data_IF_612757736537
#
_entry.id   IF_612757736537
#
_cell.length_a   1.000
_cell.length_b   1.000
_cell.length_c   1.000
_cell.angle_alpha   90.00
_cell.angle_beta   90.00
_cell.angle_gamma   90.00
#
_symmetry.space_group_name_H-M   'P 1'
#
loop_
_entity.id
_entity.type
_entity.pdbx_description
1 polymer ?
#
# COMPACT_ATOMS: atom_id res chain seq x y z
N UNK A 1 4.38 -4.73 8.16
CA UNK A 1 3.47 -4.26 8.05
C UNK A 1 1.90 -4.68 8.35
N UNK A 2 1.25 -4.24 8.56
CA UNK A 2 -0.33 -4.21 8.65
C UNK A 2 -1.53 -3.34 8.56
N UNK A 3 -2.40 -3.67 8.24
CA UNK A 3 -3.67 -2.97 8.03
C UNK A 3 -3.60 -1.57 8.17
N UNK A 4 -3.78 -1.66 9.76
CA UNK A 4 -3.64 -0.70 10.05
C UNK A 4 -2.67 0.82 10.19
N UNK A 5 -1.46 0.02 9.79
CA UNK A 5 -0.10 0.75 9.58
C UNK A 5 -0.24 1.10 8.34
N UNK A 6 -0.82 0.32 7.46
CA UNK A 6 -0.68 1.04 5.93
C UNK A 6 -1.75 1.81 5.91
N UNK A 7 -2.91 1.59 6.17
CA UNK A 7 -4.15 2.88 6.58
C UNK A 7 -3.38 3.89 7.09
N UNK A 8 -3.00 4.19 7.81
CA UNK A 8 -1.99 5.49 8.70
C UNK A 8 -1.05 6.31 7.44
N UNK A 9 -0.31 5.16 6.88
CA UNK A 9 0.63 5.26 5.65
C UNK A 9 -0.39 6.07 4.37
N UNK A 10 -1.61 5.68 4.15
CA UNK A 10 -1.50 6.00 3.25
C UNK A 10 -3.11 6.73 3.52
N UNK A 11 -3.03 7.73 4.30
CA UNK A 11 -4.00 9.09 5.13
C UNK A 11 -4.30 9.80 4.11
N UNK A 12 -3.83 10.24 3.36
CA UNK A 12 -4.10 11.07 2.22
C UNK A 12 -4.57 10.95 0.69
N UNK A 13 -5.22 9.66 0.73
CA UNK A 13 -5.20 8.56 -0.48
C UNK A 13 -6.49 8.42 0.15
N UNK A 14 -7.38 7.93 -0.55
CA UNK A 14 -8.93 7.48 -1.20
C UNK A 14 -8.75 5.76 -0.89
N UNK A 15 -7.61 5.14 -0.84
CA UNK A 15 -7.54 3.55 -1.12
C UNK A 15 -6.07 3.49 -0.43
N UNK A 16 -6.12 2.14 0.30
CA UNK A 16 -4.40 1.74 0.56
C UNK A 16 -5.11 0.23 0.14
N UNK A 17 -4.18 -0.43 0.12
CA UNK A 17 -3.75 -2.00 -0.22
C UNK A 17 -2.15 -2.91 0.41
N UNK A 18 -2.31 -4.20 0.69
CA UNK A 18 -1.47 -4.74 1.46
C UNK A 18 -0.88 -5.94 0.10
N UNK A 19 0.22 -6.06 0.02
CA UNK A 19 0.82 -7.16 -0.58
C UNK A 19 1.85 -7.96 -0.13
N UNK A 20 1.80 -9.42 -0.31
CA UNK A 20 3.16 -10.25 0.40
C UNK A 20 3.21 -10.12 1.80
N UNK A 21 2.42 -10.29 2.71
CA UNK A 21 2.76 -9.34 3.88
C UNK A 21 3.63 -8.24 4.90
N UNK A 22 4.27 -7.50 3.99
CA UNK A 22 5.07 -6.71 4.04
C UNK A 22 5.01 -5.16 3.24
N UNK A 23 4.19 -5.41 1.90
CA UNK A 23 4.07 -4.24 0.92
C UNK A 23 2.87 -3.26 1.27
N UNK A 24 2.63 -2.30 0.85
CA UNK A 24 1.53 -1.23 1.35
C UNK A 24 1.68 -0.13 0.46
N UNK A 25 0.44 -0.11 -0.40
CA UNK A 25 -0.11 0.62 -1.87
C UNK A 25 -0.55 1.72 -1.66
N UNK A 26 -0.85 2.87 -1.83
CA UNK A 26 -1.77 3.98 -1.91
C UNK A 26 -2.34 3.94 -3.34
N UNK A 27 -3.18 4.86 -2.96
CA UNK A 27 -4.19 5.19 -4.34
C UNK A 27 -5.22 5.80 -4.67
N UNK A 28 -5.77 6.65 -5.31
CA UNK A 28 -6.88 7.38 -5.42
C UNK A 28 -7.89 7.01 -6.17
N UNK A 29 -7.43 6.11 -7.58
CA UNK A 29 -7.93 5.38 -8.06
C UNK A 29 -7.80 4.08 -8.53
N UNK A 30 -8.63 3.04 -8.45
CA UNK A 30 -8.41 1.70 -8.97
C UNK A 30 -7.85 1.53 -10.46
N UNK A 31 -7.41 0.36 -11.30
CA UNK A 31 -7.09 0.61 -12.54
C UNK A 31 -8.86 -0.22 -12.93
N UNK A 32 -9.29 -0.29 -14.13
CA UNK A 32 -10.31 0.09 -14.15
C UNK A 32 -10.66 -1.83 -14.90
N UNK A 33 -9.31 -3.15 -15.04
CA UNK A 33 -9.02 -4.12 -14.71
C UNK A 33 -8.93 -4.79 -13.84
N UNK A 34 -8.81 -4.00 -12.83
CA UNK A 34 -8.88 -4.69 -11.55
C UNK A 34 -10.13 -5.99 -11.39
N UNK A 35 -9.58 -6.80 -10.77
CA UNK A 35 -10.38 -7.83 -10.96
C UNK A 35 -10.83 -8.55 -9.55
N UNK A 36 -11.63 -9.00 -8.86
CA UNK A 36 -11.80 -9.65 -7.60
C UNK A 36 -11.08 -11.07 -7.84
N UNK A 37 -10.19 -11.85 -6.75
CA UNK A 37 -9.82 -12.76 -6.68
C UNK A 37 -10.83 -13.89 -5.96
N UNK A 38 -10.26 -14.63 -6.84
CA UNK A 38 -11.50 -16.41 -5.81
C UNK A 38 -10.80 -17.27 -5.71
N UNK A 39 -9.57 -17.06 -6.09
CA UNK A 39 -8.29 -18.78 -5.96
C UNK A 39 -7.46 -18.42 -4.64
N UNK A 40 -8.00 -17.60 -3.52
CA UNK A 40 -7.47 -17.73 -2.41
C UNK A 40 -6.13 -17.27 -2.14
N UNK A 41 -5.51 -15.73 -3.34
CA UNK A 41 -4.31 -15.58 -3.14
C UNK A 41 -4.01 -14.70 -2.09
N UNK A 42 -4.78 -13.85 -1.60
CA UNK A 42 -4.92 -12.79 -0.55
C UNK A 42 -5.02 -14.49 0.59
N UNK A 43 -4.06 -14.89 1.20
CA UNK A 43 -3.97 -15.78 2.25
C UNK A 43 -2.79 -15.40 2.97
N UNK A 44 -2.13 -14.41 2.98
CA UNK A 44 -0.26 -14.05 3.16
C UNK A 44 -0.86 -13.23 4.68
N UNK A 45 -0.46 -14.13 5.98
CA UNK A 45 -0.37 -13.22 7.17
C UNK A 45 0.38 -11.76 7.00
N UNK A 46 -0.47 -10.94 7.95
CA UNK A 46 0.61 -9.59 7.99
C UNK A 46 1.89 -10.05 8.72
N UNK A 47 3.20 -9.54 8.43
CA UNK A 47 4.64 -9.57 9.07
C UNK A 47 3.90 -9.29 10.44
N UNK A 48 3.88 -7.84 11.01
CA UNK A 48 3.60 -7.34 12.03
C UNK A 48 2.46 -7.93 12.73
N UNK A 49 1.62 -8.68 11.98
CA UNK A 49 -0.05 -8.92 13.18
C UNK A 49 -0.37 -10.40 12.02
N UNK A 50 -0.29 -11.31 12.63
CA UNK A 50 -0.56 -12.76 12.35
C UNK A 50 -2.24 -13.17 11.87
N UNK A 51 -2.67 -11.94 12.47
CA UNK A 51 -4.35 -12.50 12.64
C UNK A 51 -4.66 -11.63 11.50
N UNK A 52 -4.35 -11.05 10.96
CA UNK A 52 -4.64 -10.05 9.68
C UNK A 52 -4.06 -10.61 8.43
N UNK A 53 -5.03 -10.08 7.35
CA UNK A 53 -4.34 -10.72 5.97
C UNK A 53 -4.09 -9.51 5.47
N UNK A 54 -2.61 -9.39 4.98
CA UNK A 54 -1.91 -8.87 4.10
C UNK A 54 -1.66 -9.19 2.86
N UNK A 55 -2.57 -9.40 2.11
CA UNK A 55 -2.37 -9.80 0.42
C UNK A 55 -2.02 -11.21 0.38
N UNK A 56 -1.46 -11.57 -0.78
CA UNK A 56 -0.76 -12.28 -0.86
C UNK A 56 0.17 -12.50 -2.75
N UNK A 57 0.46 -13.55 -3.32
CA UNK A 57 1.37 -13.47 -4.26
C UNK A 57 0.68 -12.90 -5.32
N UNK A 58 1.00 -12.10 -6.32
CA UNK A 58 -0.39 -11.08 -6.58
C UNK A 58 -1.45 -11.07 -6.92
N UNK A 59 -1.83 -10.65 -5.17
CA UNK A 59 -3.16 -10.26 -4.91
C UNK A 59 -3.33 -9.71 -3.84
N UNK A 60 -3.57 -7.96 -4.16
CA UNK A 60 -3.50 -7.20 -3.39
C UNK A 60 -4.69 -7.41 -2.14
N UNK A 61 -4.52 -7.43 -1.15
CA UNK A 61 -6.01 -6.88 -0.17
C UNK A 61 -6.11 -5.21 -0.36
N UNK A 62 -7.54 -4.64 -0.45
CA UNK A 62 -7.41 -3.87 -0.96
C UNK A 62 -8.90 -3.43 0.03
N UNK A 63 -8.43 -1.77 0.78
CA UNK A 63 -8.96 -1.01 1.61
C UNK A 63 -9.48 0.38 1.14
N UNK A 64 -10.47 1.16 1.68
CA UNK A 64 -11.11 2.26 1.28
C UNK A 64 -10.95 2.60 2.54
N UNK A 65 -9.86 4.39 2.64
CA UNK A 65 -9.84 5.03 3.63
C UNK A 65 -11.36 5.35 4.08
N UNK A 66 -11.76 5.65 4.59
CA UNK A 66 -13.16 6.74 5.21
C UNK A 66 -12.00 8.01 5.36
N UNK A 67 -12.76 8.93 4.85
CA UNK A 67 -11.83 10.12 5.37
C UNK A 67 -12.39 10.86 6.06
N UNK A 68 -13.65 10.57 6.81
CA UNK A 68 -14.60 11.05 7.98
C UNK A 68 -14.00 10.59 9.44
N UNK A 69 -13.33 9.41 9.40
CA UNK A 69 -12.03 9.18 10.77
C UNK A 69 -10.45 9.88 10.67
N UNK A 70 -10.40 10.69 9.75
CA UNK A 70 -8.89 11.42 9.80
C UNK A 70 -9.83 12.85 10.18
N UNK A 71 -10.42 12.90 11.38
CA UNK A 71 -10.79 14.59 12.50
C UNK A 71 -9.60 13.88 13.40
N UNK A 72 -8.38 15.56 13.40
CA UNK A 72 -7.65 15.45 14.40
C UNK A 72 -6.39 15.05 14.45
N UNK A 73 -5.43 15.00 13.57
CA UNK A 73 -4.28 15.22 13.95
C UNK A 73 -3.32 16.27 13.01
N UNK A 74 -3.64 17.12 13.83
CA UNK A 74 -2.61 18.41 13.45
C UNK A 74 -1.18 18.59 13.70
N UNK A 75 -0.70 18.74 13.30
CA UNK A 75 1.04 18.35 12.79
C UNK A 75 2.32 19.16 14.00
N UNK A 76 3.21 18.69 14.14
CA UNK A 76 4.41 19.12 14.43
C UNK A 76 5.37 18.85 13.73
N UNK A 77 6.07 19.84 12.56
CA UNK A 77 7.06 20.26 12.44
C UNK A 77 8.22 21.24 12.97
N UNK A 78 9.59 20.52 12.91
CA UNK A 78 10.16 20.92 13.14
C UNK A 78 12.19 20.16 13.10
N UNK A 79 13.11 20.48 12.43
CA UNK A 79 14.07 20.39 12.30
C UNK A 79 14.71 19.08 12.27
N UNK A 80 15.83 18.51 12.21
CA UNK A 80 16.84 19.22 11.13
C UNK A 80 17.22 17.89 9.86
N UNK A 81 17.60 18.30 9.07
CA UNK A 81 19.11 18.04 8.02
C UNK A 81 19.85 16.81 8.88
N UNK A 82 20.32 15.61 7.69
CA UNK A 82 22.03 15.59 7.30
C UNK A 82 21.52 14.21 6.08
N UNK A 83 22.13 14.27 4.82
CA UNK A 83 22.57 13.04 4.10
C UNK A 83 20.95 13.27 3.06
N UNK A 84 21.14 13.89 1.86
CA UNK A 84 22.52 14.00 1.07
C UNK A 84 21.91 13.21 -0.44
N UNK A 85 22.24 13.41 -1.68
CA UNK A 85 21.44 13.57 -2.83
C UNK A 85 22.08 12.15 -3.55
N UNK A 86 21.45 11.08 -3.07
CA UNK A 86 21.66 9.81 -3.82
C UNK A 86 20.36 8.74 -4.01
N UNK A 87 19.11 9.45 -3.66
CA UNK A 87 18.14 8.69 -4.21
C UNK A 87 17.39 8.69 -4.84
N UNK A 88 17.68 9.11 -6.04
CA UNK A 88 17.24 9.93 -7.37
C UNK A 88 17.23 8.66 -8.51
N UNK A 89 17.69 7.37 -8.41
CA UNK A 89 18.00 6.22 -9.29
C UNK A 89 17.27 5.00 -8.52
N UNK A 90 17.17 4.63 -7.34
CA UNK A 90 16.61 3.59 -7.06
C UNK A 90 14.94 3.68 -7.00
N UNK A 91 14.37 4.87 -6.81
CA UNK A 91 13.07 5.14 -7.57
C UNK A 91 13.02 4.75 -8.86
N UNK A 92 13.61 4.87 -10.08
CA UNK A 92 13.12 5.15 -10.85
C UNK A 92 13.50 3.59 -11.74
N UNK A 93 14.55 2.76 -10.77
CA UNK A 93 14.35 1.10 -11.13
C UNK A 93 13.26 0.14 -10.81
N UNK A 94 12.88 0.69 -9.31
CA UNK A 94 11.73 -0.04 -8.90
C UNK A 94 10.49 0.54 -9.39
N UNK A 95 10.56 1.87 -10.09
CA UNK A 95 9.26 2.17 -11.16
C UNK A 95 9.05 1.35 -12.37
N UNK A 96 10.24 1.02 -12.38
CA UNK A 96 9.78 -0.10 -13.83
C UNK A 96 10.10 -0.82 -13.52
N UNK A 97 9.65 -1.91 -12.45
CA UNK A 97 9.54 -3.24 -12.41
C UNK A 97 7.85 -3.36 -11.84
N UNK A 98 7.16 -1.87 -10.98
CA UNK A 98 5.61 -1.64 -11.62
C UNK A 98 4.87 -1.49 -12.41
N UNK A 99 5.56 -1.37 -13.06
CA UNK A 99 4.71 -0.60 -14.79
C UNK A 99 5.14 -2.00 -15.70
N UNK A 100 5.52 -3.41 -15.34
CA UNK A 100 5.49 -4.72 -16.22
C UNK A 100 4.30 -5.03 -15.59
N UNK A 101 3.89 -5.17 -14.33
CA UNK A 101 3.04 -6.19 -14.01
C UNK A 101 1.17 -5.46 -14.03
N UNK A 102 1.51 -4.29 -14.73
CA UNK A 102 -0.03 -3.12 -14.60
C UNK A 102 -1.16 -3.77 -15.49
N UNK A 103 -1.16 -5.12 -16.20
CA UNK A 103 -2.58 -5.17 -16.90
C UNK A 103 -3.35 -5.81 -16.10
N UNK A 104 -3.07 -6.72 -15.07
CA UNK A 104 -4.74 -7.58 -13.87
C UNK A 104 -4.19 -7.07 -12.58
N UNK A 105 -4.45 -5.82 -11.95
CA UNK A 105 -4.43 -5.75 -10.47
C UNK A 105 -5.55 -6.73 -9.98
N UNK A 106 -5.10 -8.09 -9.00
CA UNK A 106 -6.15 -8.74 -8.14
C UNK A 106 -6.09 -8.47 -7.39
N UNK A 107 -7.67 -8.22 -6.87
CA UNK A 107 -8.13 -7.22 -5.47
C UNK A 107 -8.83 -8.50 -4.86
N UNK A 108 -8.29 -8.32 -3.21
CA UNK A 108 -9.65 -8.91 -2.36
C UNK A 108 -10.02 -7.87 -1.58
#
# INVERSE_FOLDING_TARGET
MTNRICAAFCASYSYFATEYSTECYCGNVLNANSLPVTDKRCNMPCKANATEICGGPNGLTLFKLDLSASSSLSLSSTLSVVFGQQLSLIVSLQLSLIVDQQLYVVIC
#
